data_IF_452427411816
#
_entry.id   IF_452427411816
#
_cell.length_a   1.000
_cell.length_b   1.000
_cell.length_c   1.000
_cell.angle_alpha   90.00
_cell.angle_beta   90.00
_cell.angle_gamma   90.00
#
_symmetry.space_group_name_H-M   'P 1'
#
loop_
_entity.id
_entity.type
_entity.pdbx_description
1 polymer ?
#
# COMPACT_ATOMS: atom_id res chain seq x y z
N UNK A 1 -28.41 26.16 7.56
CA UNK A 1 -29.45 25.65 6.42
C UNK A 1 -27.96 25.46 4.97
N UNK A 2 -27.43 24.24 5.26
CA UNK A 2 -26.44 23.93 4.27
C UNK A 2 -27.02 23.39 3.24
N UNK A 3 -26.62 24.73 1.86
CA UNK A 3 -27.54 24.15 0.81
C UNK A 3 -26.45 22.83 -0.11
N UNK A 4 -26.92 21.59 -0.31
CA UNK A 4 -25.90 20.82 -1.16
C UNK A 4 -26.25 21.20 -2.77
N UNK A 5 -25.76 22.00 -3.21
CA UNK A 5 -26.34 22.64 -4.71
C UNK A 5 -25.63 21.54 -5.74
N UNK A 6 -25.90 20.92 -5.31
CA UNK A 6 -25.28 19.25 -6.83
C UNK A 6 -26.42 18.07 -6.54
N UNK A 7 -27.41 18.40 -5.47
CA UNK A 7 -28.52 17.22 -5.39
C UNK A 7 -29.45 17.38 -6.44
N UNK A 8 -29.36 18.44 -7.24
CA UNK A 8 -30.29 19.13 -8.33
C UNK A 8 -29.90 18.14 -9.77
N UNK A 9 -30.05 16.91 -10.00
CA UNK A 9 -30.72 16.50 -11.73
C UNK A 9 -29.64 15.27 -12.00
N UNK A 10 -28.89 14.59 -11.49
CA UNK A 10 -28.01 13.50 -11.67
C UNK A 10 -28.84 11.80 -10.70
N UNK A 11 -29.66 11.64 -12.17
CA UNK A 11 -30.15 10.20 -11.95
C UNK A 11 -28.99 9.41 -12.28
N UNK A 12 -28.61 8.65 -11.13
CA UNK A 12 -27.43 7.19 -11.21
C UNK A 12 -25.80 7.97 -10.77
N UNK A 13 -25.54 8.77 -10.31
CA UNK A 13 -24.25 9.39 -10.17
C UNK A 13 -23.86 9.37 -8.49
N UNK A 14 -22.91 8.95 -8.08
CA UNK A 14 -22.60 9.41 -6.48
C UNK A 14 -22.03 11.15 -6.04
N UNK A 15 -22.92 12.02 -5.61
CA UNK A 15 -21.99 13.12 -6.05
C UNK A 15 -20.47 13.20 -5.23
N UNK A 16 -19.61 13.99 -5.66
CA UNK A 16 -18.42 14.40 -5.22
C UNK A 16 -18.09 15.27 -5.36
N UNK A 17 -17.67 16.39 -4.44
CA UNK A 17 -17.08 17.47 -4.78
C UNK A 17 -15.72 17.74 -5.74
N UNK A 18 -15.80 18.64 -6.31
CA UNK A 18 -14.67 18.47 -7.50
C UNK A 18 -13.80 19.01 -6.47
N UNK A 19 -12.62 18.38 -6.44
CA UNK A 19 -11.02 18.81 -5.82
C UNK A 19 -9.64 18.80 -7.00
N UNK A 20 -8.94 19.62 -7.04
CA UNK A 20 -7.40 19.52 -7.34
C UNK A 20 -6.33 19.34 -6.27
N UNK A 21 -5.67 18.21 -6.60
CA UNK A 21 -4.73 18.21 -5.40
C UNK A 21 -3.30 17.52 -6.39
N UNK A 22 -2.27 18.33 -5.89
CA UNK A 22 -0.95 18.17 -6.42
C UNK A 22 0.28 17.54 -5.24
N UNK A 23 1.11 16.82 -5.88
CA UNK A 23 2.16 16.18 -4.64
C UNK A 23 3.59 16.38 -5.40
N UNK A 24 4.86 16.96 -4.55
CA UNK A 24 5.89 17.45 -5.02
C UNK A 24 6.40 16.08 -4.62
N UNK A 25 7.78 15.43 -5.21
CA UNK A 25 8.48 15.14 -4.61
C UNK A 25 9.63 15.03 -5.19
N UNK A 26 10.99 15.24 -4.15
CA UNK A 26 12.44 15.19 -4.23
C UNK A 26 12.84 13.90 -3.63
N UNK A 27 13.40 13.35 -4.60
CA UNK A 27 14.44 12.17 -4.33
C UNK A 27 15.64 12.17 -4.43
N UNK A 28 16.83 11.70 -3.49
CA UNK A 28 17.76 11.31 -3.91
C UNK A 28 18.45 9.68 -3.61
N UNK A 29 18.95 8.72 -4.39
CA UNK A 29 19.29 7.55 -4.47
C UNK A 29 20.80 7.20 -4.31
N UNK A 30 21.54 6.25 -4.13
CA UNK A 30 22.15 5.49 -4.59
C UNK A 30 22.60 4.03 -4.11
N UNK A 31 23.00 3.40 -5.23
CA UNK A 31 23.28 2.22 -5.40
C UNK A 31 24.75 1.56 -5.43
N UNK A 32 25.30 0.54 -5.02
CA UNK A 32 26.47 0.02 -5.27
C UNK A 32 26.26 -1.49 -5.24
N UNK A 33 26.49 -2.17 -6.69
CA UNK A 33 26.55 -4.06 -7.10
C UNK A 33 28.16 -4.09 -7.27
N UNK A 34 28.25 -5.50 -6.75
CA UNK A 34 29.35 -6.24 -6.88
C UNK A 34 29.92 -6.86 -6.34
N UNK A 35 31.40 -7.75 -6.69
CA UNK A 35 31.47 -8.93 -6.08
C UNK A 35 32.68 -8.11 -4.92
N UNK A 36 32.26 -9.12 -3.71
CA UNK A 36 33.17 -9.01 -2.22
C UNK A 36 34.02 -9.53 -2.43
N UNK A 37 33.80 -10.96 -3.05
CA UNK A 37 35.40 -11.71 -3.17
C UNK A 37 34.84 -12.73 -4.81
N UNK A 38 35.88 -13.78 -5.04
CA UNK A 38 35.52 -13.96 -6.17
C UNK A 38 34.16 -15.31 -6.24
N UNK A 39 33.73 -15.56 -4.93
CA UNK A 39 31.96 -16.00 -4.76
C UNK A 39 31.34 -14.94 -4.25
N UNK A 40 31.42 -13.97 -3.24
CA UNK A 40 30.46 -13.64 -2.49
C UNK A 40 30.40 -12.31 -3.75
N UNK A 41 29.30 -11.98 -4.00
CA UNK A 41 28.23 -10.66 -4.51
C UNK A 41 27.53 -10.13 -3.54
N UNK A 42 27.57 -8.28 -3.78
CA UNK A 42 26.79 -7.96 -2.33
C UNK A 42 25.62 -6.92 -3.35
N UNK A 43 24.59 -6.36 -3.11
CA UNK A 43 23.97 -4.89 -3.19
C UNK A 43 23.89 -4.26 -2.20
N UNK A 44 24.12 -3.38 -2.34
CA UNK A 44 23.34 -1.99 -1.15
C UNK A 44 22.81 -0.99 -2.01
N UNK A 45 22.04 -0.31 -1.44
CA UNK A 45 21.13 0.44 -1.73
C UNK A 45 20.67 1.25 -1.07
N UNK A 46 20.25 3.19 -0.95
CA UNK A 46 20.08 3.74 -0.23
C UNK A 46 19.29 4.68 -0.85
N UNK A 47 17.87 5.33 -0.43
CA UNK A 47 16.80 6.43 -0.87
C UNK A 47 16.55 6.91 -0.24
N UNK A 48 16.97 8.32 -0.21
CA UNK A 48 15.66 8.99 0.88
C UNK A 48 14.86 9.97 -0.37
N UNK A 49 13.61 10.30 0.36
CA UNK A 49 12.61 10.58 -0.95
C UNK A 49 11.43 11.35 0.15
N UNK A 50 11.70 12.73 -0.38
CA UNK A 50 10.82 13.52 0.30
C UNK A 50 9.69 14.16 -0.08
N UNK A 51 8.57 14.05 0.22
CA UNK A 51 7.12 14.24 -0.48
C UNK A 51 6.52 15.51 0.93
N UNK A 52 5.95 16.40 -0.03
CA UNK A 52 4.80 17.33 -0.04
C UNK A 52 3.46 17.20 0.99
N UNK A 53 3.22 16.18 0.98
CA UNK A 53 2.24 15.49 1.40
C UNK A 53 1.99 15.02 2.83
N UNK A 54 3.33 13.93 2.79
CA UNK A 54 3.38 12.56 3.69
C UNK A 54 4.69 12.62 3.93
N UNK A 55 5.75 14.18 4.03
CA UNK A 55 7.03 14.31 4.84
C UNK A 55 8.20 13.02 3.97
N UNK A 56 9.17 12.93 4.77
CA UNK A 56 10.32 12.28 4.09
C UNK A 56 10.44 11.10 4.38
N UNK A 57 10.84 10.14 4.11
CA UNK A 57 11.40 8.78 3.64
C UNK A 57 12.13 8.16 2.94
N UNK A 58 13.47 7.57 4.24
CA UNK A 58 14.50 6.88 4.02
C UNK A 58 14.01 4.80 3.44
N UNK A 59 14.52 4.49 2.80
CA UNK A 59 14.62 3.08 2.10
C UNK A 59 16.07 2.48 2.09
N UNK A 60 15.64 1.58 2.39
CA UNK A 60 17.72 1.01 1.79
C UNK A 60 17.43 -0.88 1.72
N UNK A 61 18.34 -1.03 1.20
CA UNK A 61 18.70 -2.78 0.78
C UNK A 61 19.84 -3.14 0.61
N UNK A 62 19.96 -4.02 0.74
CA UNK A 62 20.80 -5.06 1.40
C UNK A 62 20.95 -6.79 0.24
N UNK A 63 21.34 -6.92 0.08
CA UNK A 63 21.26 -8.02 -0.77
C UNK A 63 22.87 -8.66 -0.42
N UNK A 64 22.82 -10.17 -0.40
CA UNK A 64 23.78 -11.34 -1.06
C UNK A 64 24.21 -11.93 -1.51
N UNK A 65 24.72 -12.73 -2.63
CA UNK A 65 24.83 -13.75 -3.10
C UNK A 65 26.66 -14.50 -2.33
N UNK A 66 26.01 -15.82 -2.60
CA UNK A 66 27.20 -16.75 -2.15
C UNK A 66 27.25 -17.82 -3.14
N UNK A 67 27.77 -17.86 -3.75
CA UNK A 67 28.63 -19.09 -4.83
C UNK A 67 29.10 -20.47 -3.23
N UNK A 68 28.71 -21.08 -2.95
CA UNK A 68 28.94 -21.78 -2.09
C UNK A 68 29.90 -23.34 -2.75
N UNK A 69 29.08 -23.85 -3.94
CA UNK A 69 29.90 -24.25 -5.11
C UNK A 69 29.71 -23.60 -6.30
N UNK A 70 30.21 -24.54 -7.28
CA UNK A 70 30.15 -23.98 -8.67
C UNK A 70 28.12 -24.12 -9.59
N UNK A 71 27.85 -25.16 -8.37
CA UNK A 71 26.43 -25.36 -8.89
C UNK A 71 25.32 -25.06 -7.72
N UNK A 72 26.15 -24.50 -6.89
CA UNK A 72 25.35 -23.66 -5.31
C UNK A 72 25.42 -22.57 -5.27
N UNK A 73 24.28 -21.61 -5.64
CA UNK A 73 24.33 -20.03 -5.03
C UNK A 73 23.60 -20.16 -3.79
N UNK A 74 23.88 -19.70 -2.54
CA UNK A 74 22.55 -19.11 -1.58
C UNK A 74 22.78 -17.44 -1.93
N UNK A 75 21.56 -16.95 -1.83
CA UNK A 75 20.77 -15.34 -1.81
C UNK A 75 20.22 -15.15 -0.27
N UNK A 76 20.60 -13.74 0.32
CA UNK A 76 19.77 -13.12 0.92
C UNK A 76 19.37 -11.97 0.86
N UNK A 77 18.16 -11.34 1.03
CA UNK A 77 18.29 -9.92 1.68
C UNK A 77 17.20 -9.44 2.38
N UNK A 78 17.54 -7.96 2.81
CA UNK A 78 16.28 -7.53 3.11
C UNK A 78 16.53 -5.98 2.56
N UNK A 79 15.27 -5.45 3.37
CA UNK A 79 15.03 -4.00 2.28
C UNK A 79 13.51 -3.37 2.78
N UNK A 80 13.50 -2.11 3.19
CA UNK A 80 12.37 -1.80 3.73
C UNK A 80 11.85 -0.93 2.35
N UNK A 81 10.59 -0.76 2.14
CA UNK A 81 10.02 -0.32 1.41
C UNK A 81 9.15 0.99 1.49
N UNK A 82 8.75 1.91 1.54
CA UNK A 82 7.24 2.87 2.08
C UNK A 82 6.04 2.94 0.61
N UNK A 83 4.99 3.41 0.70
CA UNK A 83 3.70 4.04 0.18
C UNK A 83 2.90 5.29 0.65
N UNK A 84 3.61 6.29 0.59
CA UNK A 84 2.67 7.78 0.47
C UNK A 84 1.31 7.34 -0.34
N UNK A 85 0.38 8.29 0.93
CA UNK A 85 -0.93 7.79 0.84
C UNK A 85 -1.85 8.35 -0.63
N UNK A 86 -2.41 8.03 -1.27
CA UNK A 86 -3.42 8.62 -2.36
C UNK A 86 -4.06 10.24 -2.11
N UNK A 87 -3.36 10.75 -2.92
CA UNK A 87 -4.14 12.11 -3.04
C UNK A 87 -5.25 11.99 -3.20
N UNK A 88 -6.24 11.46 -3.39
CA UNK A 88 -7.95 11.43 -2.75
C UNK A 88 -7.99 11.18 -1.79
N UNK A 89 -7.28 9.91 -0.74
CA UNK A 89 -7.39 10.18 0.71
C UNK A 89 -7.16 11.17 1.42
N UNK A 90 -6.30 11.71 1.08
CA UNK A 90 -5.36 12.83 1.65
C UNK A 90 -6.76 14.12 1.43
N UNK A 91 -7.06 14.41 0.20
CA UNK A 91 -7.90 16.07 -0.15
C UNK A 91 -9.48 15.66 -0.68
N UNK A 92 -9.45 14.91 -1.05
CA UNK A 92 -10.87 14.59 -1.50
C UNK A 92 -12.04 15.31 -0.53
N UNK A 93 -12.47 16.39 -0.33
CA UNK A 93 -13.52 16.49 0.51
C UNK A 93 -14.76 16.00 1.15
N UNK A 94 -15.14 15.35 0.10
CA UNK A 94 -16.08 14.32 0.73
C UNK A 94 -16.34 13.76 -0.45
N UNK A 95 -16.83 12.55 -0.41
CA UNK A 95 -17.87 11.60 -1.47
C UNK A 95 -19.11 11.17 -0.99
N UNK A 96 -19.99 11.12 -1.87
CA UNK A 96 -21.06 10.41 -1.23
C UNK A 96 -20.97 9.40 -1.98
N UNK A 97 -21.37 8.00 -1.08
CA UNK A 97 -22.15 7.01 -1.38
C UNK A 97 -23.44 6.00 -1.38
N UNK A 98 -23.80 5.74 -2.26
CA UNK A 98 -24.88 4.89 -1.88
C UNK A 98 -24.41 3.17 -1.94
N UNK A 99 -24.71 2.67 -0.66
CA UNK A 99 -25.43 1.10 -0.33
C UNK A 99 -26.29 0.81 -0.20
N UNK A 100 -26.59 -0.43 -0.79
CA UNK A 100 -27.88 -1.39 -0.94
C UNK A 100 -27.51 -2.28 -0.10
N UNK A 101 -28.59 -2.93 1.29
CA UNK A 101 -28.61 -4.02 1.52
C UNK A 101 -27.84 -3.86 3.45
N UNK A 102 -27.52 -2.62 3.58
CA UNK A 102 -27.61 -2.36 5.02
C UNK A 102 -28.41 -2.30 5.90
N UNK A 103 -28.18 -2.92 7.11
CA UNK A 103 -29.43 -2.85 7.99
C UNK A 103 -28.79 -1.79 9.12
N UNK A 104 -30.24 -1.00 9.17
CA UNK A 104 -30.47 0.10 10.43
C UNK A 104 -30.22 -0.34 11.57
N UNK A 105 -29.49 -0.74 11.89
CA UNK A 105 -29.82 -1.18 13.47
C UNK A 105 -29.96 0.04 14.14
N UNK A 106 -30.21 0.84 13.79
CA UNK A 106 -30.32 3.00 14.60
C UNK A 106 -32.01 2.27 14.77
N UNK A 107 -32.72 2.13 14.32
CA UNK A 107 -34.09 2.23 13.66
C UNK A 107 -35.00 1.00 13.92
N UNK A 108 -34.07 -0.11 14.31
CA UNK A 108 -34.72 -1.43 14.82
C UNK A 108 -35.65 -0.81 16.68
N UNK A 109 -37.14 -0.78 16.58
CA UNK A 109 -37.54 -0.72 17.46
C UNK A 109 -38.12 -1.65 17.64
N UNK A 110 -37.92 -2.93 18.05
CA UNK A 110 -38.62 -4.62 18.46
C UNK A 110 -37.81 -5.64 18.29
N UNK A 111 -38.01 -6.59 18.60
CA UNK A 111 -37.17 -7.90 18.58
C UNK A 111 -36.98 -8.32 16.86
N UNK A 112 -38.32 -7.90 16.45
CA UNK A 112 -38.82 -8.16 15.17
C UNK A 112 -38.66 -7.38 14.28
N UNK A 113 -38.28 -6.21 14.32
CA UNK A 113 -37.72 -5.42 13.36
C UNK A 113 -36.32 -4.96 12.97
N UNK A 114 -35.96 -6.03 12.83
CA UNK A 114 -34.24 -6.10 11.71
C UNK A 114 -35.09 -5.77 10.43
N UNK A 115 -35.70 -4.93 10.44
CA UNK A 115 -36.13 -4.36 8.77
C UNK A 115 -34.73 -4.04 7.90
N UNK A 116 -34.65 -5.00 7.40
CA UNK A 116 -33.95 -4.87 5.80
C UNK A 116 -34.26 -3.98 5.19
N UNK A 117 -34.10 -2.81 5.63
CA UNK A 117 -34.30 -1.38 4.99
C UNK A 117 -32.98 -1.82 3.57
N UNK A 118 -33.88 -2.37 2.61
CA UNK A 118 -33.80 -2.00 1.25
C UNK A 118 -33.63 -0.50 0.55
N UNK A 119 -33.34 -0.18 2.06
CA UNK A 119 -33.31 1.78 1.31
C UNK A 119 -31.77 1.95 1.25
N UNK A 120 -31.95 2.40 0.37
CA UNK A 120 -30.36 3.49 -0.24
C UNK A 120 -29.93 4.10 1.22
N UNK A 121 -28.86 3.60 1.78
CA UNK A 121 -28.08 4.77 2.82
C UNK A 121 -27.16 5.18 1.83
N UNK A 122 -27.05 6.71 2.40
CA UNK A 122 -25.97 7.31 1.78
C UNK A 122 -24.93 7.54 2.86
N UNK A 123 -23.48 6.76 2.33
CA UNK A 123 -22.58 6.81 3.32
C UNK A 123 -21.69 8.33 2.90
N UNK A 124 -21.37 8.66 4.15
CA UNK A 124 -19.97 9.91 3.43
C UNK A 124 -18.98 9.50 3.65
N UNK A 125 -18.20 9.49 2.49
CA UNK A 125 -17.08 9.16 2.54
C UNK A 125 -15.82 10.50 2.53
N UNK A 126 -15.29 10.69 3.87
CA UNK A 126 -14.41 11.71 4.23
C UNK A 126 -12.60 11.40 3.73
N UNK A 127 -11.89 12.66 3.71
CA UNK A 127 -10.19 12.27 3.56
C UNK A 127 -10.10 12.39 5.21
N UNK A 128 -8.83 11.80 5.14
CA UNK A 128 -8.23 11.80 6.54
C UNK A 128 -6.72 12.54 5.89
N UNK A 129 -6.51 13.75 6.45
CA UNK A 129 -5.66 14.62 5.67
C UNK A 129 -3.90 14.39 6.58
N UNK A 130 -4.35 13.26 7.55
CA UNK A 130 -2.92 12.93 8.51
C UNK A 130 -2.32 11.72 8.32
N UNK A 131 -2.74 11.32 7.02
CA UNK A 131 -2.68 9.84 6.95
C UNK A 131 -1.44 9.87 6.59
N UNK A 132 -0.64 8.92 7.44
CA UNK A 132 1.36 8.29 7.16
C UNK A 132 1.25 7.84 6.16
N UNK A 133 2.42 7.38 5.53
CA UNK A 133 2.69 6.63 4.34
C UNK A 133 2.78 5.37 5.35
N UNK A 134 2.10 4.36 4.44
CA UNK A 134 2.73 2.51 4.79
C UNK A 134 4.34 2.34 4.61
N UNK A 135 4.67 1.92 5.74
CA UNK A 135 5.86 1.02 5.25
C UNK A 135 5.77 -0.31 5.22
N UNK A 136 7.11 -1.17 4.55
CA UNK A 136 7.38 -2.12 4.86
C UNK A 136 8.88 -3.15 4.69
N UNK A 137 8.79 -4.32 5.54
CA UNK A 137 9.71 -4.72 5.93
C UNK A 137 9.71 -6.26 5.20
N UNK A 138 10.86 -6.52 4.22
CA UNK A 138 10.84 -7.76 3.63
C UNK A 138 12.16 -8.32 3.67
N UNK A 139 12.29 -8.97 4.45
CA UNK A 139 13.54 -10.47 4.25
C UNK A 139 13.19 -11.21 3.12
N UNK A 140 14.02 -11.75 2.75
CA UNK A 140 14.19 -13.46 1.76
C UNK A 140 15.29 -14.07 2.01
N UNK A 141 15.38 -15.44 2.06
CA UNK A 141 16.25 -16.06 1.95
C UNK A 141 16.04 -17.21 1.06
N UNK A 142 17.01 -17.84 0.00
CA UNK A 142 16.72 -18.72 -1.13
C UNK A 142 17.81 -19.33 -1.83
N UNK A 143 17.95 -20.22 -2.72
CA UNK A 143 19.42 -21.05 -3.31
C UNK A 143 18.65 -21.42 -4.23
N UNK A 144 19.78 -21.15 -5.20
CA UNK A 144 19.95 -21.99 -6.59
C UNK A 144 20.92 -23.03 -6.51
N UNK A 145 19.97 -24.13 -7.26
CA UNK A 145 21.10 -25.54 -7.07
C UNK A 145 21.02 -26.14 -8.92
N UNK A 146 22.13 -25.84 -9.60
CA UNK A 146 22.09 -26.41 -10.67
C UNK A 146 23.36 -27.68 -11.14
N UNK A 147 22.98 -28.75 -11.21
CA UNK A 147 23.58 -29.72 -10.82
C UNK A 147 24.19 -29.93 -12.12
N UNK A 148 23.75 -29.88 -12.74
CA UNK A 148 24.16 -29.42 -14.53
C UNK A 148 23.00 -28.74 -15.60
N UNK A 149 24.04 -28.72 -16.38
CA UNK A 149 23.35 -28.23 -17.70
C UNK A 149 21.62 -27.77 -17.75
N UNK A 150 21.16 -28.88 -17.68
CA UNK A 150 19.75 -29.69 -18.25
C UNK A 150 18.64 -29.27 -16.24
N UNK A 151 18.90 -29.05 -15.24
CA UNK A 151 18.13 -28.99 -14.46
C UNK A 151 18.63 -27.74 -13.44
N UNK A 152 17.86 -26.82 -12.99
CA UNK A 152 18.08 -25.87 -12.39
C UNK A 152 16.35 -25.82 -11.42
N UNK A 153 16.77 -25.66 -10.15
CA UNK A 153 16.27 -25.98 -8.99
C UNK A 153 16.43 -24.58 -7.49
N UNK A 154 15.27 -23.77 -7.57
CA UNK A 154 15.07 -22.57 -6.97
C UNK A 154 13.66 -22.86 -6.01
N UNK A 155 15.03 -22.73 -4.21
CA UNK A 155 13.57 -21.94 -3.76
C UNK A 155 13.83 -21.14 -2.82
N UNK A 156 13.06 -20.12 -2.29
CA UNK A 156 13.29 -18.87 -1.63
C UNK A 156 12.19 -19.23 -0.52
N UNK A 157 12.34 -18.61 0.44
CA UNK A 157 11.42 -18.20 1.36
C UNK A 157 11.84 -16.77 1.80
N UNK A 158 10.41 -15.57 1.89
CA UNK A 158 10.47 -14.63 2.33
C UNK A 158 9.18 -14.12 3.66
N UNK A 159 9.83 -13.03 4.00
CA UNK A 159 8.51 -12.41 5.53
C UNK A 159 8.67 -11.10 4.51
N UNK A 160 7.44 -10.82 4.84
CA UNK A 160 7.01 -9.36 4.65
C UNK A 160 6.20 -8.63 5.58
N UNK A 161 6.64 -7.83 6.33
CA UNK A 161 5.85 -7.11 7.82
C UNK A 161 5.24 -5.75 6.93
N UNK A 162 4.32 -5.15 7.41
CA UNK A 162 3.75 -3.80 6.56
C UNK A 162 2.92 -3.16 7.88
N UNK A 163 3.32 -2.23 8.13
CA UNK A 163 2.86 -1.07 9.38
C UNK A 163 2.19 0.48 8.14
N UNK A 164 1.11 1.10 8.96
CA UNK A 164 0.14 1.96 9.20
C UNK A 164 -0.01 1.91 7.83
N UNK A 165 -0.99 0.19 7.57
CA UNK A 165 -1.95 0.10 6.12
C UNK A 165 -3.03 0.82 6.46
N UNK A 166 -3.49 1.35 4.96
CA UNK A 166 -4.31 2.38 5.04
C UNK A 166 -5.81 1.63 4.16
N UNK A 167 -6.79 1.43 5.10
CA UNK A 167 -7.91 0.98 4.91
C UNK A 167 -9.31 1.79 4.86
N UNK A 168 -10.09 1.21 4.42
CA UNK A 168 -11.42 1.82 4.22
C UNK A 168 -11.68 1.04 5.57
N UNK A 169 -12.52 1.95 6.64
CA UNK A 169 -13.12 1.81 7.86
C UNK A 169 -14.18 1.00 7.44
N UNK A 170 -14.67 -0.09 7.29
CA UNK A 170 -15.98 -1.12 6.97
C UNK A 170 -17.06 -0.06 7.88
N UNK A 171 -17.87 -0.15 7.62
CA UNK A 171 -19.35 -0.09 7.80
C UNK A 171 -19.81 -1.81 8.87
#
# INVERSE_FOLDING_TARGET
NVQYPFLTGIAGGTPSADFRASRETTSLFTEFTGALSETVSAQVALRYEDTSTSGSEVVWKLALGWDVTEDLLLRASTQTSFRAPDLVALSQPFAHRINSGQNDYSRAIGEDDARRVDDWLYRRAVNNPTLQAETAENISFGFVYEPNDELTITADLYRISKDNTIGNLGS
#
